data_IF_289741623597
#
_entry.id   IF_289741623597
#
_cell.length_a   1.000
_cell.length_b   1.000
_cell.length_c   1.000
_cell.angle_alpha   90.00
_cell.angle_beta   90.00
_cell.angle_gamma   90.00
#
_symmetry.space_group_name_H-M   'P 1'
#
loop_
_entity.id
_entity.type
_entity.pdbx_description
1 polymer ?
#
# COMPACT_ATOMS: atom_id res chain seq x y z
N UNK A 1 26.78 -15.12 4.81
CA UNK A 1 26.78 -14.37 3.68
C UNK A 1 25.86 -13.27 3.63
N UNK A 2 25.50 -12.66 3.79
CA UNK A 2 24.70 -11.34 4.12
C UNK A 2 24.03 -10.99 2.25
N UNK A 3 22.56 -11.50 2.45
CA UNK A 3 21.93 -10.49 1.28
C UNK A 3 22.34 -8.86 0.70
N UNK A 4 23.04 -8.73 0.04
CA UNK A 4 23.44 -7.30 -0.89
C UNK A 4 21.68 -6.74 -1.22
N UNK A 5 21.35 -5.61 -0.56
CA UNK A 5 19.98 -4.80 -0.97
C UNK A 5 20.54 -3.77 -2.62
N UNK A 6 19.23 -4.71 -3.14
CA UNK A 6 19.14 -4.21 -4.38
C UNK A 6 18.40 -2.67 -4.07
N UNK A 7 19.16 -1.55 -5.46
CA UNK A 7 19.00 -0.38 -5.05
C UNK A 7 17.15 -0.18 -4.80
N UNK A 8 16.53 -0.68 -5.44
CA UNK A 8 15.03 -0.62 -5.49
C UNK A 8 14.58 -0.70 -4.28
N UNK A 9 15.23 -2.23 -3.74
CA UNK A 9 14.83 -2.13 -2.56
C UNK A 9 15.41 -1.15 -1.31
N UNK A 10 16.38 -0.88 -1.19
CA UNK A 10 17.22 0.59 -0.84
C UNK A 10 16.14 1.85 -1.10
N UNK A 11 15.54 2.34 -1.90
CA UNK A 11 15.51 3.47 -2.01
C UNK A 11 13.26 2.89 -1.80
N UNK A 12 12.85 2.14 -2.01
CA UNK A 12 11.75 1.65 -1.64
C UNK A 12 11.15 2.04 -0.29
N UNK A 13 12.35 1.14 0.99
CA UNK A 13 12.29 1.54 2.15
C UNK A 13 12.62 2.75 2.65
N UNK A 14 13.28 3.69 2.00
CA UNK A 14 13.04 4.88 2.42
C UNK A 14 12.30 5.54 1.66
N UNK A 15 11.54 5.29 0.47
CA UNK A 15 10.12 5.95 0.59
C UNK A 15 9.48 5.53 1.23
N UNK A 16 9.27 4.04 1.59
CA UNK A 16 8.20 3.61 2.65
C UNK A 16 8.57 4.32 4.35
N UNK A 17 9.22 4.40 4.20
CA UNK A 17 9.78 5.63 5.71
C UNK A 17 9.17 6.67 5.74
N UNK A 18 9.71 7.47 4.95
CA UNK A 18 9.11 8.95 4.41
C UNK A 18 7.71 9.11 4.16
N UNK A 19 7.21 8.27 3.52
CA UNK A 19 5.67 8.13 3.30
C UNK A 19 4.61 8.02 4.76
N UNK A 20 4.68 6.76 5.09
CA UNK A 20 4.22 6.45 6.60
C UNK A 20 4.38 7.40 7.59
N UNK A 21 5.76 8.26 7.94
CA UNK A 21 6.25 9.28 8.88
C UNK A 21 5.52 10.42 8.30
N UNK A 22 5.42 10.59 7.17
CA UNK A 22 4.32 12.00 6.72
C UNK A 22 2.74 11.80 7.23
N UNK A 23 2.37 10.59 6.45
CA UNK A 23 1.10 10.17 6.87
C UNK A 23 0.56 10.31 8.03
N UNK A 24 1.50 10.00 8.76
CA UNK A 24 1.49 10.22 10.96
C UNK A 24 1.46 11.65 11.03
N UNK A 25 2.43 12.53 11.04
CA UNK A 25 2.73 13.35 11.54
C UNK A 25 2.10 14.99 10.49
N UNK A 26 1.93 14.41 9.29
CA UNK A 26 1.52 15.90 8.40
C UNK A 26 0.80 15.60 7.28
N UNK A 27 0.09 14.28 7.14
CA UNK A 27 -0.98 14.39 6.54
C UNK A 27 -1.38 15.19 4.89
N UNK A 28 -1.60 15.98 5.36
CA UNK A 28 -2.13 17.48 4.45
C UNK A 28 -0.82 17.73 3.56
N UNK A 29 0.31 17.30 3.39
CA UNK A 29 1.47 17.18 2.74
C UNK A 29 1.74 16.30 1.82
N UNK A 30 0.58 14.76 2.20
CA UNK A 30 1.22 13.69 1.52
C UNK A 30 0.98 13.41 0.27
N UNK A 31 0.11 14.62 -0.23
CA UNK A 31 -0.72 14.34 -1.60
C UNK A 31 0.81 15.29 -2.57
N UNK A 32 2.01 15.28 -2.08
CA UNK A 32 3.07 16.10 -2.74
C UNK A 32 3.53 14.56 -3.14
N UNK A 33 3.24 13.61 -2.47
CA UNK A 33 4.31 12.57 -3.00
C UNK A 33 3.77 12.21 -4.22
N UNK A 34 2.53 12.24 -5.01
CA UNK A 34 1.64 11.36 -6.01
C UNK A 34 2.19 12.71 -7.48
N UNK A 35 2.23 11.99 -8.62
CA UNK A 35 2.51 12.55 -9.87
C UNK A 35 1.15 13.34 -10.26
N UNK A 36 0.63 14.25 -10.69
CA UNK A 36 -0.17 15.31 -11.16
C UNK A 36 -1.43 14.16 -11.97
N UNK A 37 -1.00 13.39 -12.57
CA UNK A 37 -1.76 11.98 -13.01
C UNK A 37 -1.03 11.01 -12.57
N UNK A 38 -2.10 10.32 -11.76
CA UNK A 38 -1.99 9.42 -10.43
C UNK A 38 -3.01 8.28 -10.33
N UNK A 39 -3.20 7.01 -10.43
CA UNK A 39 -4.12 6.65 -9.60
C UNK A 39 -4.08 6.34 -8.66
N UNK A 40 -5.34 6.48 -7.52
CA UNK A 40 -5.75 6.62 -6.19
C UNK A 40 -6.44 5.85 -5.99
N UNK A 41 -6.46 4.26 -4.99
CA UNK A 41 -7.34 3.26 -5.33
C UNK A 41 -7.70 3.15 -3.89
N UNK A 42 -8.34 3.59 -2.58
CA UNK A 42 -8.37 3.41 -1.23
C UNK A 42 -9.94 2.69 -1.46
N UNK A 43 -10.03 1.88 -0.14
CA UNK A 43 -11.06 1.57 0.60
C UNK A 43 -11.12 2.95 2.30
N UNK A 44 -12.14 3.48 1.98
CA UNK A 44 -11.83 4.42 3.53
C UNK A 44 -12.09 3.88 4.58
N UNK A 45 -10.99 4.39 5.37
CA UNK A 45 -10.81 3.57 7.15
C UNK A 45 -12.29 3.93 8.07
N UNK A 46 -13.35 4.60 7.57
CA UNK A 46 -14.73 4.58 8.33
C UNK A 46 -15.43 3.95 7.74
N UNK A 47 -16.10 4.36 6.48
CA UNK A 47 -17.14 4.53 5.84
C UNK A 47 -17.11 2.98 4.64
N UNK A 48 -15.82 2.80 4.59
CA UNK A 48 -15.48 0.94 3.60
C UNK A 48 -16.07 1.46 2.44
N UNK A 49 -16.06 2.38 1.93
CA UNK A 49 -16.37 2.96 0.46
C UNK A 49 -15.14 3.63 -0.10
N UNK A 50 -14.85 2.63 -1.17
CA UNK A 50 -13.69 2.66 -2.33
C UNK A 50 -13.80 4.06 -2.85
N UNK A 51 -12.53 4.13 -2.89
CA UNK A 51 -12.35 5.73 -3.51
C UNK A 51 -11.33 5.18 -4.80
N UNK A 52 -11.96 6.08 -6.10
CA UNK A 52 -10.90 5.60 -7.28
C UNK A 52 -10.40 7.24 -7.49
N UNK A 53 -9.80 8.07 -7.98
CA UNK A 53 -9.31 9.24 -8.41
C UNK A 53 -8.00 8.68 -9.57
N UNK A 54 -8.25 9.89 -10.19
CA UNK A 54 -6.76 10.00 -11.32
C UNK A 54 -5.68 11.76 -10.92
N UNK A 55 -6.32 12.17 -10.15
CA UNK A 55 -5.06 13.46 -10.08
C UNK A 55 -4.51 13.94 -8.47
N UNK A 56 -3.39 14.01 -8.55
CA UNK A 56 -2.73 14.99 -7.07
C UNK A 56 -3.96 15.79 -6.44
N UNK A 57 -4.57 16.46 -7.52
CA UNK A 57 -5.63 17.19 -6.67
C UNK A 57 -6.84 16.23 -6.07
N UNK A 58 -7.37 15.28 -6.69
CA UNK A 58 -8.13 14.59 -5.81
C UNK A 58 -7.57 14.01 -4.98
N UNK A 59 -6.61 13.34 -5.01
CA UNK A 59 -5.80 13.09 -3.41
C UNK A 59 -5.42 13.63 -2.70
N UNK A 60 -5.55 15.24 -2.95
CA UNK A 60 -5.00 16.16 -1.95
C UNK A 60 -6.33 15.94 -1.35
N UNK A 61 -7.82 16.34 -1.77
CA UNK A 61 -9.22 16.41 -1.70
C UNK A 61 -9.23 15.05 -1.07
N UNK A 62 -9.17 14.23 -1.10
CA UNK A 62 -9.47 12.68 -0.06
C UNK A 62 -8.65 12.63 1.22
N UNK A 63 -7.10 13.23 1.17
CA UNK A 63 -6.90 13.39 2.37
C UNK A 63 -7.47 13.81 3.51
N UNK A 64 -7.64 15.41 3.04
CA UNK A 64 -8.50 16.31 3.46
C UNK A 64 -10.00 15.59 4.32
N UNK A 65 -10.50 15.30 3.39
CA UNK A 65 -11.99 14.72 3.96
C UNK A 65 -11.93 13.16 4.75
N UNK A 66 -10.95 12.76 4.94
CA UNK A 66 -10.87 11.21 5.75
C UNK A 66 -10.11 11.67 7.13
N UNK A 67 -9.62 12.75 7.11
CA UNK A 67 -8.98 13.15 7.94
C UNK A 67 -8.01 11.96 9.03
N UNK A 68 -7.16 12.23 8.47
CA UNK A 68 -5.53 10.69 8.87
C UNK A 68 -5.69 11.03 9.75
N UNK A 69 -5.22 12.70 10.26
CA UNK A 69 -4.44 12.89 11.70
C UNK A 69 -5.35 11.73 13.06
N UNK A 70 -6.75 11.59 12.87
CA UNK A 70 -7.30 10.62 13.31
C UNK A 70 -6.68 8.92 13.23
N UNK A 71 -6.00 8.77 12.94
CA UNK A 71 -5.16 7.11 12.55
C UNK A 71 -3.57 7.34 12.77
N UNK A 72 -3.23 6.31 12.90
CA UNK A 72 -1.73 5.30 13.00
C UNK A 72 -1.67 4.75 12.05
N UNK A 73 -0.62 4.90 11.05
CA UNK A 73 0.10 3.93 10.02
C UNK A 73 1.04 3.40 10.65
N UNK A 74 1.30 1.98 11.66
CA UNK A 74 2.46 1.01 11.69
C UNK A 74 3.36 0.23 10.48
N UNK A 75 4.20 -0.14 9.87
CA UNK A 75 4.52 -1.23 8.67
C UNK A 75 4.94 -2.08 9.66
N UNK A 76 4.78 -2.98 8.79
CA UNK A 76 5.45 -4.30 9.14
C UNK A 76 6.23 -4.78 8.32
N UNK A 77 6.40 -4.75 7.21
CA UNK A 77 6.93 -5.25 6.14
C UNK A 77 6.86 -4.55 4.94
N UNK A 78 8.11 -4.51 4.10
CA UNK A 78 7.57 -3.32 2.81
C UNK A 78 8.87 -4.53 1.91
N UNK A 79 8.48 -4.66 0.79
CA UNK A 79 9.26 -5.11 -0.70
C UNK A 79 9.22 -4.23 -1.76
N UNK A 80 10.39 -4.03 -2.34
CA UNK A 80 10.84 -2.87 -2.99
C UNK A 80 11.44 -3.70 -4.69
N UNK A 81 10.92 -4.17 -5.74
CA UNK A 81 10.72 -4.59 -6.92
C UNK A 81 10.94 -3.79 -7.99
N UNK A 82 11.71 -3.85 -9.10
CA UNK A 82 11.74 -2.98 -10.55
C UNK A 82 10.28 -3.52 -11.20
N UNK A 83 9.90 -2.62 -11.78
CA UNK A 83 8.69 -2.84 -12.82
C UNK A 83 9.28 -3.87 -13.81
N UNK A 84 8.98 -4.62 -14.22
CA UNK A 84 9.11 -5.30 -15.30
C UNK A 84 9.25 -4.60 -16.71
N UNK A 85 7.88 -3.68 -17.08
CA UNK A 85 7.63 -3.14 -18.12
C UNK A 85 8.30 -2.58 -18.62
N UNK A 86 8.95 -1.36 -17.56
CA UNK A 86 9.10 0.57 -18.10
C UNK A 86 10.27 0.14 -16.61
N UNK A 87 11.78 0.64 -17.16
CA UNK A 87 12.70 0.82 -16.74
C UNK A 87 12.80 1.76 -15.77
N UNK A 88 13.50 2.03 -14.15
CA UNK A 88 13.78 3.20 -13.52
C UNK A 88 12.04 3.09 -12.67
N UNK A 89 11.15 2.42 -12.87
CA UNK A 89 9.69 2.09 -12.07
C UNK A 89 9.93 1.53 -11.25
N UNK A 90 9.28 1.21 -9.90
CA UNK A 90 9.59 0.51 -8.84
C UNK A 90 8.06 0.29 -8.30
N UNK A 91 7.73 -1.43 -7.91
CA UNK A 91 7.01 -1.38 -7.03
C UNK A 91 7.17 -1.74 -6.02
N UNK A 92 6.74 -1.07 -4.93
CA UNK A 92 6.22 -1.32 -3.85
C UNK A 92 5.08 -2.13 -3.15
N UNK A 93 5.75 -2.91 -2.81
CA UNK A 93 4.30 -3.66 -1.08
C UNK A 93 4.60 -3.69 -0.40
N UNK A 94 3.62 -2.83 0.76
CA UNK A 94 3.61 -2.62 2.25
C UNK A 94 2.56 -3.49 2.45
N UNK A 95 2.87 -4.16 4.09
CA UNK A 95 1.99 -4.51 4.95
C UNK A 95 2.10 -3.97 6.02
N UNK A 96 1.41 -3.41 6.66
CA UNK A 96 1.24 -3.06 8.10
C UNK A 96 -0.56 -2.84 8.74
N UNK A 97 -0.42 -1.95 9.56
CA UNK A 97 -1.38 -1.93 10.45
C UNK A 97 -2.18 0.01 10.43
N UNK A 98 -3.25 0.02 9.93
CA UNK A 98 -3.95 1.33 10.45
C UNK A 98 -4.97 1.11 11.73
N UNK A 99 -4.60 2.23 12.70
CA UNK A 99 -5.49 1.87 14.53
C UNK A 99 -6.01 3.31 14.23
N UNK A 100 -7.24 3.46 14.41
CA UNK A 100 -8.50 4.61 14.85
C UNK A 100 -7.64 5.02 16.05
N UNK A 101 -7.28 6.13 16.25
CA UNK A 101 -6.39 6.77 17.62
C UNK A 101 -8.02 6.66 18.55
N UNK A 102 -9.09 7.18 18.41
CA UNK A 102 -9.99 7.46 18.89
C UNK A 102 -10.61 6.21 19.82
N UNK A 103 -10.47 4.78 19.54
CA UNK A 103 -10.71 3.57 20.13
C UNK A 103 -9.92 2.46 20.35
N UNK A 104 -8.80 2.52 19.15
CA UNK A 104 -7.82 1.62 19.35
C UNK A 104 -8.15 0.70 18.62
N UNK A 105 -9.08 0.91 17.66
CA UNK A 105 -9.29 -0.29 16.55
C UNK A 105 -8.55 -0.43 15.53
N UNK A 106 -7.60 -1.59 15.44
CA UNK A 106 -6.41 -1.81 14.66
C UNK A 106 -6.73 -2.30 13.54
N UNK A 107 -6.48 -2.01 12.25
CA UNK A 107 -7.16 -2.66 10.89
C UNK A 107 -5.77 -3.20 10.29
N UNK A 108 -5.16 -4.67 9.97
CA UNK A 108 -4.15 -5.06 9.06
C UNK A 108 -4.46 -4.95 7.49
N UNK A 109 -3.45 -3.92 6.74
CA UNK A 109 -3.84 -3.18 5.70
C UNK A 109 -2.83 -3.86 4.47
N UNK A 110 -2.65 -4.30 3.29
CA UNK A 110 -2.53 -4.52 2.10
C UNK A 110 -1.87 -2.87 1.21
N UNK A 111 -0.75 -2.74 0.95
CA UNK A 111 -1.03 -1.39 0.14
C UNK A 111 0.05 -1.60 -1.12
N UNK A 112 -0.36 -1.51 -2.29
CA UNK A 112 0.84 -1.33 -3.79
C UNK A 112 1.41 -0.36 -4.24
N UNK A 113 2.17 0.70 -4.16
CA UNK A 113 2.60 1.16 -5.13
C UNK A 113 3.01 0.71 -6.52
N UNK A 114 3.43 2.42 -7.06
CA UNK A 114 3.69 1.97 -8.73
C UNK A 114 4.54 3.84 -8.46
N UNK A 115 6.12 3.54 -8.49
CA UNK A 115 7.03 4.86 -8.51
C UNK A 115 7.23 5.01 -9.77
N UNK A 116 7.65 5.94 -10.02
CA UNK A 116 8.55 6.53 -10.80
C UNK A 116 9.03 7.75 -11.10
N UNK A 117 10.20 7.81 -11.29
CA UNK A 117 11.43 8.84 -11.75
C UNK A 117 11.15 9.82 -12.47
N UNK A 118 11.39 10.75 -12.03
CA UNK A 118 11.48 12.39 -12.44
C UNK A 118 12.20 13.41 -11.97
N UNK A 119 12.54 14.10 -13.07
CA UNK A 119 13.86 15.20 -12.79
C UNK A 119 14.29 15.16 -11.28
N UNK A 120 13.34 15.55 -10.43
CA UNK A 120 13.50 16.27 -8.84
C UNK A 120 12.74 14.91 -8.42
N UNK A 121 12.87 13.62 -8.67
CA UNK A 121 12.49 12.31 -7.20
C UNK A 121 11.91 11.52 -8.07
N UNK A 122 10.85 10.62 -7.24
CA UNK A 122 10.63 9.91 -7.19
C UNK A 122 9.09 10.14 -6.71
N UNK A 123 7.79 9.66 -7.70
CA UNK A 123 6.67 10.28 -7.74
C UNK A 123 5.57 8.32 -7.63
N UNK A 124 4.33 8.69 -7.01
CA UNK A 124 3.50 7.89 -6.58
C UNK A 124 2.68 8.09 -7.70
N UNK A 125 2.60 6.98 -9.11
CA UNK A 125 1.87 6.68 -10.10
C UNK A 125 0.52 6.07 -10.15
N UNK A 126 0.45 5.12 -8.94
CA UNK A 126 -0.49 3.99 -8.99
C UNK A 126 0.19 4.06 -7.19
N UNK A 127 -1.34 3.94 -6.51
CA UNK A 127 -1.66 3.29 -4.90
C UNK A 127 -2.82 2.70 -4.64
N UNK A 128 -2.62 1.89 -4.15
CA UNK A 128 -3.83 0.75 -4.35
C UNK A 128 -3.40 0.01 -2.85
N UNK A 129 -4.58 0.41 -1.71
CA UNK A 129 -4.70 0.62 -0.45
C UNK A 129 -6.13 -0.66 -0.33
N UNK A 130 -5.47 -1.42 0.49
CA UNK A 130 -6.87 -2.58 1.20
C UNK A 130 -6.75 -3.31 2.87
N UNK A 131 -7.67 -3.19 3.04
CA UNK A 131 -8.02 -3.53 4.32
C UNK A 131 -7.95 -5.66 4.05
N UNK A 132 -7.23 -5.82 5.12
CA UNK A 132 -7.42 -7.65 5.20
C UNK A 132 -8.89 -7.43 6.10
N UNK A 133 -9.69 -8.75 4.99
CA UNK A 133 -11.06 -9.11 5.84
C UNK A 133 -11.05 -10.15 7.18
N UNK A 134 -11.64 -10.14 8.45
CA UNK A 134 -11.51 -10.53 9.02
C UNK A 134 -10.46 -10.16 10.57
N UNK A 135 -9.58 -9.47 10.06
CA UNK A 135 -8.71 -9.02 10.99
C UNK A 135 -8.39 -7.49 11.44
N UNK A 136 -9.16 -7.37 12.35
CA UNK A 136 -9.95 -6.26 13.30
C UNK A 136 -9.32 -6.79 14.65
N UNK A 137 -8.44 -6.04 15.14
CA UNK A 137 -7.51 -5.76 16.71
C UNK A 137 -8.33 -4.88 17.27
N UNK A 138 -9.26 -4.70 18.31
CA UNK A 138 -9.07 -3.76 19.61
C UNK A 138 -7.59 -3.63 20.22
N UNK A 139 -7.19 -2.63 20.07
CA UNK A 139 -5.61 -2.88 20.80
C UNK A 139 -5.72 -2.68 22.53
N UNK A 140 -6.49 -3.33 23.61
CA UNK A 140 -6.82 -3.16 24.59
C UNK A 140 -5.67 -2.24 25.53
N UNK A 141 -6.01 -1.04 26.27
CA UNK A 141 -4.95 -0.10 27.07
C UNK A 141 -4.89 -1.81 28.25
N UNK A 142 -3.72 -1.64 28.42
CA UNK A 142 -3.13 -2.43 29.57
C UNK A 142 -3.62 -1.43 30.69
N UNK A 143 -4.66 -1.80 32.19
CA UNK A 143 -4.31 -1.72 32.94
C UNK A 143 -4.05 -3.25 33.95
N UNK A 144 -3.63 -2.83 34.79
CA UNK A 144 -3.01 -3.93 35.72
C UNK A 144 -3.97 -4.64 36.09
N UNK A 145 -3.78 -5.63 36.80
CA UNK A 145 -4.26 -6.24 38.00
C UNK A 145 -5.37 -7.45 38.33
N UNK A 146 -4.67 -8.56 38.63
CA UNK A 146 -5.66 -9.73 38.85
C UNK A 146 -6.72 -10.60 38.21
N UNK A 147 -5.76 -11.99 37.65
CA UNK A 147 -6.29 -13.63 37.99
C UNK A 147 -7.45 -13.73 38.83
N UNK A 148 -8.66 -14.77 37.94
CA UNK A 148 -8.68 -15.57 38.53
C UNK A 148 -9.36 -16.72 37.22
N UNK A 149 -8.78 -18.07 37.58
CA UNK A 149 -8.93 -19.56 36.62
C UNK A 149 -10.23 -19.88 36.97
N UNK A 150 -10.86 -20.54 35.92
CA UNK A 150 -11.68 -21.89 35.46
C UNK A 150 -12.44 -21.47 34.43
N UNK A 151 -11.76 -22.98 33.68
CA UNK A 151 -12.31 -24.04 33.10
C UNK A 151 -13.77 -24.36 33.28
N UNK A 152 -15.07 -24.66 32.29
CA UNK A 152 -14.01 -25.85 31.32
C UNK A 152 -16.02 -25.54 30.43
N UNK A 153 -15.70 -26.19 29.47
CA UNK A 153 -16.58 -26.29 28.20
C UNK A 153 -17.40 -27.59 28.30
N UNK A 154 -18.72 -28.17 27.69
CA UNK A 154 -18.86 -28.59 26.53
C UNK A 154 -20.44 -28.88 25.99
N UNK A 155 -19.71 -28.55 24.62
CA UNK A 155 -20.49 -29.14 23.42
C UNK A 155 -21.46 -30.20 23.68
N UNK A 156 -22.46 -30.25 22.76
CA UNK A 156 -23.49 -30.75 21.89
C UNK A 156 -24.39 -30.29 20.93
N UNK A 157 -23.53 -30.09 19.50
CA UNK A 157 -24.98 -30.52 18.15
C UNK A 157 -25.63 -31.85 18.53
N UNK A 158 -26.68 -31.71 17.69
CA UNK A 158 -27.18 -32.17 16.55
C UNK A 158 -27.91 -31.87 15.07
N UNK A 159 -27.18 -31.98 14.17
CA UNK A 159 -28.25 -32.00 12.61
C UNK A 159 -28.58 -33.39 12.58
N UNK A 160 -29.66 -34.03 11.69
CA UNK A 160 -29.64 -34.22 10.60
C UNK A 160 -31.32 -33.29 9.97
N UNK A 161 -31.41 -33.37 8.90
CA UNK A 161 -31.92 -34.06 7.88
C UNK A 161 -32.32 -33.31 6.43
N UNK A 162 -31.75 -33.76 5.27
CA UNK A 162 -31.88 -33.77 3.67
C UNK A 162 -33.44 -32.52 3.58
N UNK A 163 -33.27 -31.94 2.52
CA UNK A 163 -34.07 -32.10 0.90
C UNK A 163 -33.64 -31.92 -0.40
N UNK A 164 -33.41 -32.36 -0.65
CA UNK A 164 -33.32 -32.17 -2.61
C UNK A 164 -33.45 -31.00 -3.08
N UNK A 165 -32.59 -31.06 -4.39
CA UNK A 165 -32.72 -29.84 -5.20
C UNK A 165 -33.80 -30.36 -6.48
N UNK A 166 -34.13 -29.70 -7.25
CA UNK A 166 -33.33 -29.48 -8.66
C UNK A 166 -33.00 -27.74 -9.15
N UNK A 167 -31.83 -28.70 -9.98
CA UNK A 167 -31.60 -27.24 -11.36
C UNK A 167 -32.20 -26.98 -12.18
N UNK A 168 -32.14 -26.51 -13.16
CA UNK A 168 -32.36 -26.80 -14.68
C UNK A 168 -31.03 -26.37 -15.54
N UNK A 169 -31.05 -26.92 -16.31
CA UNK A 169 -29.78 -27.42 -17.76
C UNK A 169 -29.53 -26.42 -18.26
N UNK A 170 -28.30 -26.33 -19.08
CA UNK A 170 -27.30 -25.87 -20.19
C UNK A 170 -28.34 -25.53 -21.55
N UNK A 171 -27.95 -24.46 -21.72
CA UNK A 171 -27.83 -24.47 -23.59
C UNK A 171 -26.62 -23.21 -23.95
N UNK A 172 -25.58 -24.40 -23.81
CA UNK A 172 -24.74 -24.77 -25.15
C UNK A 172 -23.90 -22.65 -25.99
N UNK A 173 -23.08 -23.15 -26.22
CA UNK A 173 -22.06 -22.84 -27.34
C UNK A 173 -21.88 -21.75 -27.71
N UNK A 174 -20.85 -20.69 -28.58
CA UNK A 174 -20.28 -20.60 -29.35
C UNK A 174 -18.84 -19.92 -29.03
N UNK A 175 -17.94 -20.78 -29.47
CA UNK A 175 -16.59 -20.32 -29.01
C UNK A 175 -16.13 -19.00 -30.63
N UNK A 176 -15.08 -18.71 -30.41
CA UNK A 176 -14.30 -17.93 -31.07
C UNK A 176 -12.80 -17.25 -30.37
N UNK A 177 -11.75 -18.21 -30.61
CA UNK A 177 -10.19 -17.84 -30.58
C UNK A 177 -10.53 -16.22 -31.38
N UNK A 178 -9.48 -15.14 -30.81
CA UNK A 178 -8.66 -14.30 -31.81
C UNK A 178 -7.67 -13.89 -31.28
N UNK A 179 -5.88 -14.79 -31.14
CA UNK A 179 -5.22 -14.28 -31.30
C UNK A 179 -4.85 -12.89 -32.15
N UNK A 180 -3.74 -11.87 -31.62
CA UNK A 180 -3.53 -10.99 -31.77
C UNK A 180 -1.94 -10.48 -31.34
N UNK A 181 -1.00 -11.59 -31.93
CA UNK A 181 0.67 -11.31 -31.54
C UNK A 181 0.48 -9.92 -32.86
N UNK A 182 1.45 -8.67 -32.28
CA UNK A 182 2.16 -7.85 -32.74
C UNK A 182 3.23 -7.70 -32.17
N UNK A 183 4.38 -7.86 -33.12
CA UNK A 183 5.71 -7.74 -32.94
C UNK A 183 6.23 -6.42 -33.43
N UNK A 184 6.86 -5.84 -32.18
CA UNK A 184 7.70 -4.70 -32.28
C UNK A 184 9.03 -4.62 -32.11
N UNK A 185 10.17 -4.38 -32.75
CA UNK A 185 11.23 -4.21 -32.51
C UNK A 185 12.18 -3.80 -31.54
N UNK A 186 13.09 -4.83 -31.19
CA UNK A 186 14.26 -4.41 -29.79
C UNK A 186 15.32 -3.40 -30.92
N UNK A 187 16.07 -2.17 -29.92
CA UNK A 187 16.67 -1.99 -30.43
C UNK A 187 17.68 -1.41 -28.93
N UNK A 188 18.83 -1.80 -28.76
CA UNK A 188 19.76 -1.95 -27.49
C UNK A 188 20.64 -0.62 -27.40
N UNK A 189 20.84 -0.04 -26.42
CA UNK A 189 22.04 0.40 -25.73
C UNK A 189 21.93 0.28 -24.60
N UNK A 190 23.35 -0.10 -23.86
CA UNK A 190 23.57 -0.19 -22.47
C UNK A 190 23.97 1.45 -22.27
N UNK A 191 23.62 1.82 -21.07
CA UNK A 191 24.00 2.96 -20.56
C UNK A 191 24.54 2.69 -19.12
N UNK A 192 26.02 2.31 -19.10
CA UNK A 192 26.26 2.11 -17.79
C UNK A 192 26.14 3.03 -16.83
N UNK A 193 25.52 3.15 -15.90
CA UNK A 193 25.88 4.08 -14.51
C UNK A 193 26.22 3.36 -13.22
N UNK A 194 27.30 3.84 -12.82
CA UNK A 194 27.94 3.01 -11.52
C UNK A 194 27.39 3.63 -10.35
N UNK A 195 27.60 3.29 -9.43
CA UNK A 195 26.96 3.26 -8.01
C UNK A 195 26.80 4.42 -7.19
N UNK A 196 27.81 5.22 -7.80
CA UNK A 196 28.35 6.00 -6.47
C UNK A 196 26.91 7.41 -6.90
N UNK A 197 26.87 7.43 -7.91
CA UNK A 197 25.25 8.72 -8.18
C UNK A 197 24.45 8.59 -7.08
N UNK A 198 23.93 6.83 -7.23
CA UNK A 198 22.34 6.93 -6.23
C UNK A 198 22.84 7.00 -4.64
N UNK A 199 23.99 7.15 -4.30
CA UNK A 199 23.95 7.75 -2.07
C UNK A 199 24.14 8.99 -2.49
N UNK A 200 24.81 9.96 -3.66
CA UNK A 200 24.74 11.34 -3.87
C UNK A 200 22.94 11.54 -3.67
N UNK A 201 22.21 10.86 -4.51
CA UNK A 201 20.70 11.64 -4.70
C UNK A 201 20.09 11.27 -3.44
N UNK A 202 20.38 10.05 -2.66
CA UNK A 202 19.40 9.89 -0.97
C UNK A 202 19.64 11.44 -0.04
N UNK A 203 21.20 11.87 -0.27
CA UNK A 203 21.40 12.84 0.45
C UNK A 203 20.86 14.28 0.08
N UNK A 204 20.92 14.47 -0.65
CA UNK A 204 19.77 15.92 -1.68
C UNK A 204 18.48 15.72 -0.89
N UNK A 205 17.76 14.64 -0.88
CA UNK A 205 16.58 14.46 -0.81
C UNK A 205 16.30 15.14 1.01
N UNK A 206 17.20 14.00 1.92
CA UNK A 206 17.62 14.58 2.93
C UNK A 206 17.70 15.55 3.30
N UNK A 207 18.43 16.68 2.99
CA UNK A 207 18.74 17.95 3.23
C UNK A 207 17.63 19.26 2.54
N UNK A 208 17.12 19.01 1.50
CA UNK A 208 16.50 19.91 0.66
C UNK A 208 15.20 19.90 1.40
N UNK A 209 14.37 18.91 2.25
CA UNK A 209 13.40 18.78 2.61
C UNK A 209 13.56 19.05 4.29
N UNK A 210 14.69 18.57 4.57
CA UNK A 210 15.28 19.37 6.01
C UNK A 210 15.23 21.05 6.33
N UNK A 211 15.80 21.48 5.03
CA UNK A 211 16.16 22.72 5.30
C UNK A 211 14.74 23.89 4.22
N UNK A 212 14.10 22.85 3.71
CA UNK A 212 12.45 23.59 3.52
C UNK A 212 11.28 23.69 5.00
N UNK A 213 11.38 22.68 5.88
CA UNK A 213 11.02 22.76 7.09
C UNK A 213 11.40 23.06 7.99
N UNK A 214 13.06 23.81 8.30
CA UNK A 214 13.57 24.54 9.25
C UNK A 214 13.18 25.83 8.75
N UNK A 215 12.69 26.59 7.99
CA UNK A 215 12.50 27.82 7.77
C UNK A 215 11.11 28.27 7.57
N UNK A 216 10.51 27.38 8.64
CA UNK A 216 9.36 28.08 8.67
C UNK A 216 8.45 27.36 10.73
#
# INVERSE_FOLDING_TARGET
MSAEMTSEEIVSRAFVKQYYHTLNESPQFLHMFYKDSCLFNRLGPLTHVKKTVWTRKDVKDEFLAVKFEDFTAKIETSLGVPYPMEHGRIIVFVNGHLTRKKDNVRNKFSQTFLLAQQDNGLCVVNDIFRFKKGQTETQACFSTEIESKSETEPKSEPEPVASRLPLPDELTNIGSSVSLSGKIPNTTEPIERTSDQTGHYLMQYAEQFFNYFSSY
#
